data_IF_898114968579
#
_entry.id   IF_898114968579
#
_cell.length_a   1.000
_cell.length_b   1.000
_cell.length_c   1.000
_cell.angle_alpha   90.00
_cell.angle_beta   90.00
_cell.angle_gamma   90.00
#
_symmetry.space_group_name_H-M   'P 1'
#
loop_
_entity.id
_entity.type
_entity.pdbx_description
1 polymer ?
#
# COMPACT_ATOMS: atom_id res chain seq x y z
N UNK A 1 -13.01 -4.88 7.60
CA UNK A 1 -13.43 -3.68 7.78
C UNK A 1 -13.15 -2.65 6.87
N UNK A 2 -13.78 -2.56 5.58
CA UNK A 2 -13.73 -1.15 4.47
C UNK A 2 -13.30 -0.18 5.52
N UNK A 3 -12.43 0.81 4.93
CA UNK A 3 -12.60 2.15 5.28
C UNK A 3 -13.72 3.29 5.21
N UNK A 4 -14.20 3.76 6.21
CA UNK A 4 -15.60 4.87 5.75
C UNK A 4 -15.09 5.98 5.05
N UNK A 5 -14.91 7.07 4.66
CA UNK A 5 -15.30 7.75 3.97
C UNK A 5 -14.26 9.17 4.44
N UNK A 6 -14.90 9.13 5.72
CA UNK A 6 -14.47 10.28 7.12
C UNK A 6 -12.96 9.59 7.56
N UNK A 7 -12.77 8.23 7.40
CA UNK A 7 -11.66 7.71 7.38
C UNK A 7 -10.18 8.31 6.52
N UNK A 8 -10.88 8.23 5.47
CA UNK A 8 -10.50 8.52 4.18
C UNK A 8 -9.49 10.39 3.92
N UNK A 9 -10.49 11.37 4.64
CA UNK A 9 -10.32 12.37 4.74
C UNK A 9 -9.50 13.19 5.55
N UNK A 10 -9.50 12.43 6.77
CA UNK A 10 -8.58 12.31 8.33
C UNK A 10 -7.25 11.97 7.71
N UNK A 11 -6.93 11.31 6.86
CA UNK A 11 -5.70 11.18 6.41
C UNK A 11 -4.67 11.84 5.30
N UNK A 12 -5.38 12.71 5.15
CA UNK A 12 -4.74 13.72 4.27
C UNK A 12 -4.33 13.28 2.43
N UNK A 13 -5.33 12.24 1.74
CA UNK A 13 -4.53 11.21 1.08
C UNK A 13 -4.93 11.80 -0.25
N UNK A 14 -5.38 12.98 -0.59
CA UNK A 14 -5.34 13.71 -1.84
C UNK A 14 -3.99 14.51 -2.63
N UNK A 15 -3.19 14.99 -1.95
CA UNK A 15 -2.44 16.20 -2.75
C UNK A 15 -1.34 15.70 -2.94
N UNK A 16 -1.30 14.12 -2.65
CA UNK A 16 0.36 13.41 -2.82
C UNK A 16 0.42 12.47 -3.73
N UNK A 17 -0.68 12.30 -4.69
CA UNK A 17 -0.33 10.70 -5.73
C UNK A 17 -0.03 11.48 -6.66
N UNK A 18 0.85 10.89 -7.40
CA UNK A 18 1.40 11.20 -8.89
C UNK A 18 0.17 10.62 -9.85
N UNK A 19 0.51 11.09 -11.12
CA UNK A 19 -1.09 11.56 -11.72
C UNK A 19 -0.13 10.61 -13.03
N UNK A 20 0.98 10.00 -13.02
CA UNK A 20 1.05 8.71 -14.07
C UNK A 20 1.15 7.72 -12.87
N UNK A 21 1.34 6.46 -13.60
CA UNK A 21 1.62 4.64 -13.26
C UNK A 21 0.52 4.81 -12.26
N UNK A 22 0.43 3.95 -11.74
CA UNK A 22 -0.72 3.41 -10.83
C UNK A 22 -0.48 3.04 -9.02
N UNK A 23 -0.80 3.99 -8.47
CA UNK A 23 -1.04 4.41 -7.11
C UNK A 23 -2.00 3.34 -6.32
N UNK A 24 -1.07 2.41 -5.63
CA UNK A 24 -1.75 1.35 -4.77
C UNK A 24 -1.51 1.54 -3.24
N UNK A 25 -2.85 1.74 -2.28
CA UNK A 25 -2.35 2.04 -1.26
C UNK A 25 -2.43 0.32 -0.69
N UNK A 26 -1.66 -0.21 0.43
CA UNK A 26 -1.29 -1.20 1.32
C UNK A 26 -1.87 -1.02 2.61
N UNK A 27 -2.10 -1.50 2.96
CA UNK A 27 -2.68 -1.76 4.53
C UNK A 27 -2.11 -2.89 5.28
N UNK A 28 -1.42 -2.71 6.34
CA UNK A 28 -1.02 -3.33 7.67
C UNK A 28 -1.70 -3.70 8.79
N UNK A 29 -2.05 -4.39 8.54
CA UNK A 29 -3.02 -5.03 10.10
C UNK A 29 -1.89 -5.96 10.81
N UNK A 30 -2.44 -6.11 12.18
CA UNK A 30 -1.31 -6.55 12.84
C UNK A 30 -0.62 -7.50 12.76
N UNK A 31 -0.88 -8.83 12.24
CA UNK A 31 -0.63 -10.06 11.64
C UNK A 31 0.41 -9.73 10.61
N UNK A 32 0.11 -8.42 9.44
CA UNK A 32 0.90 -8.66 8.40
C UNK A 32 1.93 -7.90 8.81
N UNK A 33 2.00 -6.64 8.92
CA UNK A 33 2.94 -5.58 9.67
C UNK A 33 4.40 -5.75 10.19
N UNK A 34 4.51 -7.23 10.37
CA UNK A 34 5.81 -7.75 10.70
C UNK A 34 6.74 -8.45 9.04
N UNK A 35 5.79 -8.81 8.09
CA UNK A 35 6.32 -9.70 7.02
C UNK A 35 7.22 -8.30 5.78
N UNK A 36 8.16 -8.58 5.26
CA UNK A 36 8.86 -7.74 4.50
C UNK A 36 8.29 -7.59 3.23
N UNK A 37 6.81 -7.61 3.01
CA UNK A 37 6.20 -7.73 2.14
C UNK A 37 6.77 -6.73 0.55
N UNK A 38 6.55 -5.06 0.72
CA UNK A 38 7.09 -4.98 0.18
C UNK A 38 8.40 -4.85 -0.52
N UNK A 39 9.64 -5.49 0.40
CA UNK A 39 10.97 -5.09 -0.27
C UNK A 39 10.71 -6.82 -0.42
N UNK A 40 10.33 -7.85 -0.10
CA UNK A 40 10.05 -8.98 -0.67
C UNK A 40 9.48 -9.15 -2.27
N UNK A 41 8.41 -8.25 -2.42
CA UNK A 41 7.68 -8.08 -3.59
C UNK A 41 8.62 -7.85 -4.85
N UNK A 42 9.30 -6.38 -4.24
CA UNK A 42 10.61 -5.63 -4.95
C UNK A 42 11.36 -6.91 -5.69
N UNK A 43 12.30 -7.64 -4.99
CA UNK A 43 13.16 -8.38 -5.29
C UNK A 43 12.61 -10.16 -5.86
N UNK A 44 11.75 -10.10 -5.58
CA UNK A 44 10.56 -11.49 -6.22
C UNK A 44 9.94 -10.81 -7.62
N UNK A 45 9.24 -9.91 -8.00
CA UNK A 45 8.82 -9.69 -9.13
C UNK A 45 10.25 -8.53 -9.99
N UNK A 46 10.86 -8.20 -9.10
CA UNK A 46 12.41 -7.43 -9.96
C UNK A 46 12.04 -6.10 -10.63
N UNK A 47 11.52 -5.38 -9.59
CA UNK A 47 10.20 -3.66 -9.67
C UNK A 47 10.50 -2.94 -8.90
N UNK A 48 11.09 -2.13 -9.40
CA UNK A 48 11.34 -0.84 -8.28
C UNK A 48 9.84 -0.08 -8.13
N UNK A 49 9.64 -0.07 -6.80
CA UNK A 49 8.13 0.73 -6.43
C UNK A 49 8.49 2.25 -5.89
N UNK A 50 8.13 3.61 -6.11
CA UNK A 50 8.20 4.57 -5.94
C UNK A 50 7.05 4.41 -4.06
N UNK A 51 7.73 4.50 -3.00
CA UNK A 51 6.76 4.88 -1.66
C UNK A 51 6.29 6.40 -1.74
N UNK A 52 5.30 6.47 -2.00
CA UNK A 52 4.84 7.72 -2.82
C UNK A 52 4.46 8.61 -0.78
N UNK A 53 3.67 8.02 0.09
CA UNK A 53 3.68 8.16 1.03
C UNK A 53 3.03 6.96 2.37
N UNK A 54 3.32 6.96 3.22
CA UNK A 54 2.47 5.92 4.62
C UNK A 54 2.15 6.97 5.66
N UNK A 55 1.53 6.21 6.30
CA UNK A 55 1.58 6.64 7.61
C UNK A 55 1.43 5.71 8.46
N UNK A 56 2.18 5.58 9.66
CA UNK A 56 2.13 4.16 10.54
C UNK A 56 1.79 4.78 12.07
N UNK A 57 1.17 4.34 12.92
CA UNK A 57 0.60 4.92 14.12
C UNK A 57 0.97 3.73 14.88
N UNK A 58 1.62 4.07 16.31
CA UNK A 58 1.37 2.56 17.24
C UNK A 58 -0.04 2.82 18.18
N UNK A 59 -0.88 1.69 17.93
CA UNK A 59 -1.73 1.62 18.40
C UNK A 59 -2.02 0.25 19.75
N UNK A 60 -2.16 0.60 20.87
CA UNK A 60 -2.28 -0.52 21.83
C UNK A 60 -0.94 -1.70 21.52
N UNK A 61 0.04 -0.95 21.25
CA UNK A 61 1.79 -1.67 21.21
C UNK A 61 1.97 -2.50 19.79
N UNK A 62 0.68 -2.15 18.55
CA UNK A 62 0.79 -2.65 17.71
C UNK A 62 1.22 -1.79 16.54
N UNK A 63 1.84 -1.47 15.51
CA UNK A 63 2.35 -0.32 14.38
C UNK A 63 0.52 -0.93 13.48
N UNK A 64 -0.33 -0.18 13.00
CA UNK A 64 -0.83 0.14 12.20
C UNK A 64 -1.25 1.12 11.50
N UNK A 65 -0.88 1.03 10.02
CA UNK A 65 -0.72 1.97 9.31
C UNK A 65 -1.29 1.59 7.84
N UNK A 66 -0.84 2.42 6.71
CA UNK A 66 -0.95 2.25 5.26
C UNK A 66 -0.06 2.92 4.64
N UNK A 67 0.67 2.50 3.55
CA UNK A 67 1.29 3.09 2.60
C UNK A 67 1.05 2.98 1.06
N UNK A 68 1.23 4.05 0.65
CA UNK A 68 1.00 3.96 -1.08
C UNK A 68 2.22 3.96 -1.78
N UNK A 69 2.24 2.97 -2.48
CA UNK A 69 3.54 3.05 -3.62
C UNK A 69 2.66 3.69 -4.80
N UNK A 70 3.31 3.49 -5.83
CA UNK A 70 3.53 3.83 -7.24
C UNK A 70 3.63 3.25 -8.28
N UNK A 71 3.87 2.69 -8.97
CA UNK A 71 4.43 0.95 -10.10
C UNK A 71 3.83 2.11 -11.32
N UNK A 72 4.88 1.26 -12.70
CA UNK A 72 4.61 1.41 -13.90
C UNK A 72 2.89 1.11 -14.21
N UNK A 73 2.79 1.04 -15.27
CA UNK A 73 1.24 0.56 -15.41
C UNK A 73 1.51 -1.03 -16.36
N UNK A 74 2.57 -0.81 -17.07
CA UNK A 74 2.92 -2.23 -17.66
C UNK A 74 3.11 -3.20 -16.28
N UNK A 75 3.34 -3.29 -15.06
CA UNK A 75 3.11 -4.07 -14.00
C UNK A 75 2.05 -4.77 -13.26
N UNK A 76 1.51 -3.74 -13.32
CA UNK A 76 -0.16 -4.11 -12.48
C UNK A 76 -0.02 -5.31 -12.44
N UNK A 77 -0.57 -5.90 -13.48
CA UNK A 77 -0.56 -7.47 -13.43
C UNK A 77 -0.09 -8.18 -12.25
N UNK A 78 1.26 -7.94 -12.42
CA UNK A 78 2.05 -8.76 -11.73
C UNK A 78 1.91 -8.61 -10.39
N UNK A 79 1.99 -7.13 -10.37
CA UNK A 79 1.81 -6.40 -8.45
C UNK A 79 0.90 -6.75 -8.29
N UNK A 80 -0.37 -6.59 -8.61
CA UNK A 80 -1.72 -7.03 -7.79
C UNK A 80 -2.03 -8.50 -7.96
N UNK A 81 -1.23 -9.32 -8.52
CA UNK A 81 -1.35 -10.83 -8.43
C UNK A 81 -0.17 -11.11 -7.45
N UNK A 82 0.65 -10.56 -7.19
CA UNK A 82 1.35 -10.61 -5.97
C UNK A 82 0.81 -10.11 -4.80
N UNK A 83 0.27 -9.07 -4.46
CA UNK A 83 -0.47 -8.45 -3.25
C UNK A 83 -1.62 -9.33 -2.96
N UNK A 84 -2.58 -9.90 -3.71
CA UNK A 84 -3.21 -10.86 -3.90
C UNK A 84 -3.13 -12.13 -3.12
N UNK A 85 -1.90 -13.00 -3.73
CA UNK A 85 -1.54 -14.02 -2.73
C UNK A 85 -1.02 -13.63 -1.20
N UNK A 86 -0.29 -12.38 -1.19
CA UNK A 86 0.39 -12.14 0.07
C UNK A 86 -0.67 -11.88 1.61
N UNK A 87 -1.99 -11.71 0.78
CA UNK A 87 -3.37 -11.53 1.93
C UNK A 87 -3.46 -10.04 2.33
N UNK A 88 -2.17 -9.68 1.91
CA UNK A 88 -2.34 -8.03 2.25
C UNK A 88 -3.80 -7.30 2.15
N UNK A 89 -4.58 -6.33 2.54
CA UNK A 89 -5.77 -5.59 2.16
C UNK A 89 -4.70 -4.43 1.23
N UNK A 90 -5.74 -4.21 -0.17
CA UNK A 90 -5.55 -2.90 -1.02
C UNK A 90 -6.20 -2.98 -1.43
N UNK A 91 -5.90 -1.13 -1.79
CA UNK A 91 -7.31 -0.41 -3.18
C UNK A 91 -6.22 -0.04 -3.52
N UNK A 92 -6.96 0.43 -5.07
CA UNK A 92 -6.28 1.31 -6.35
C UNK A 92 -6.97 2.57 -5.29
N UNK A 93 -6.00 3.83 -5.78
CA UNK A 93 -5.96 4.78 -5.49
C UNK A 93 -5.64 6.01 -6.66
N UNK A 94 -6.65 7.27 -6.75
CA UNK A 94 -6.50 8.35 -7.85
C UNK A 94 -6.97 9.78 -7.43
#
# INVERSE_FOLDING_TARGET
LKPNEKMKEFLGESDFLPSTGLNIKLYFPKEVAQNSIITHMARTLNIDFNIVWGKIEKLNGNALGNLVINIDEKDKSKVLNYIEQSGVLWEVVS
#
